data_IF_955406808866
#
_entry.id   IF_955406808866
#
_cell.length_a   1.000
_cell.length_b   1.000
_cell.length_c   1.000
_cell.angle_alpha   90.00
_cell.angle_beta   90.00
_cell.angle_gamma   90.00
#
_symmetry.space_group_name_H-M   'P 1'
#
loop_
_entity.id
_entity.type
_entity.pdbx_description
1 polymer ?
#
# COMPACT_ATOMS: atom_id res chain seq x y z
N UNK A 1 -28.44 -20.05 -19.02
CA UNK A 1 -27.38 -19.61 -17.94
C UNK A 1 -26.85 -20.37 -17.23
N UNK A 2 -26.42 -21.23 -17.08
CA UNK A 2 -25.67 -22.08 -15.73
C UNK A 2 -24.37 -21.19 -15.21
N UNK A 3 -25.25 -20.15 -14.25
CA UNK A 3 -24.17 -19.77 -12.59
C UNK A 3 -23.12 -21.03 -12.28
N UNK A 4 -22.07 -20.80 -12.84
CA UNK A 4 -21.05 -21.38 -12.40
C UNK A 4 -21.21 -21.03 -10.67
N UNK A 5 -21.87 -21.68 -9.76
CA UNK A 5 -21.66 -21.49 -8.25
C UNK A 5 -20.04 -21.59 -7.98
N UNK A 6 -19.65 -20.39 -7.74
CA UNK A 6 -18.14 -20.51 -6.74
C UNK A 6 -18.90 -20.01 -5.37
N UNK A 7 -18.38 -20.46 -4.91
CA UNK A 7 -18.67 -20.55 -3.21
C UNK A 7 -17.59 -19.47 -2.72
N UNK A 8 -17.62 -18.30 -4.06
CA UNK A 8 -16.06 -17.89 -3.43
C UNK A 8 -16.64 -16.70 -4.22
N UNK A 9 -16.41 -15.59 -3.69
CA UNK A 9 -17.01 -13.89 -4.48
C UNK A 9 -15.70 -13.65 -5.24
N UNK A 10 -16.02 -12.32 -6.54
CA UNK A 10 -14.95 -11.86 -6.72
C UNK A 10 -13.35 -11.59 -6.04
N UNK A 11 -14.28 -11.00 -4.85
CA UNK A 11 -13.35 -10.51 -3.93
C UNK A 11 -12.26 -11.60 -3.47
N UNK A 12 -12.96 -12.23 -2.88
CA UNK A 12 -12.16 -13.87 -2.23
C UNK A 12 -11.00 -14.44 -3.25
N UNK A 13 -11.68 -14.62 -4.46
CA UNK A 13 -10.70 -15.42 -5.38
C UNK A 13 -9.32 -14.35 -6.07
N UNK A 14 -9.40 -13.17 -5.87
CA UNK A 14 -8.63 -12.00 -5.74
C UNK A 14 -7.65 -12.08 -4.73
N UNK A 15 -7.87 -11.77 -3.80
CA UNK A 15 -7.54 -12.16 -2.16
C UNK A 15 -6.51 -13.27 -2.20
N UNK A 16 -7.35 -14.24 -2.62
CA UNK A 16 -6.75 -15.74 -2.58
C UNK A 16 -5.62 -15.88 -3.04
N UNK A 17 -5.28 -14.99 -4.38
CA UNK A 17 -3.91 -15.22 -5.24
C UNK A 17 -3.05 -14.86 -4.10
N UNK A 18 -2.77 -14.17 -2.99
CA UNK A 18 -1.90 -14.02 -2.48
C UNK A 18 -0.79 -14.81 -1.89
N UNK A 19 -2.27 -15.44 -1.41
CA UNK A 19 -2.39 -17.06 -0.16
C UNK A 19 -1.13 -17.66 -0.11
N UNK A 20 -0.55 -18.05 -1.51
CA UNK A 20 0.06 -19.41 -1.73
C UNK A 20 1.66 -19.56 -1.31
N UNK A 21 2.57 -20.02 -1.16
CA UNK A 21 4.10 -20.26 -0.58
C UNK A 21 4.95 -19.93 -1.92
N UNK A 22 4.13 -19.75 -3.17
CA UNK A 22 4.69 -19.36 -4.57
C UNK A 22 4.37 -17.81 -4.60
N UNK A 23 3.47 -17.52 -4.79
CA UNK A 23 3.15 -15.96 -4.46
C UNK A 23 3.55 -15.43 -3.57
N UNK A 24 3.75 -15.81 -2.64
CA UNK A 24 4.35 -15.20 -0.94
C UNK A 24 6.40 -15.05 -1.66
N UNK A 25 6.72 -16.07 -2.18
CA UNK A 25 8.07 -16.06 -2.68
C UNK A 25 8.19 -14.99 -3.70
N UNK A 26 7.50 -14.93 -4.37
CA UNK A 26 7.37 -14.30 -6.12
C UNK A 26 6.84 -12.49 -5.77
N UNK A 27 6.52 -12.01 -4.49
CA UNK A 27 5.56 -10.96 -4.67
C UNK A 27 6.91 -10.20 -3.03
N UNK A 28 7.01 -10.88 -2.53
CA UNK A 28 8.00 -10.54 -1.19
C UNK A 28 9.46 -10.65 -1.00
N UNK A 29 9.87 -9.72 -0.23
CA UNK A 29 11.32 -10.44 -0.05
C UNK A 29 12.52 -10.14 -1.23
N UNK A 30 12.06 -8.99 -1.68
CA UNK A 30 12.91 -9.03 -3.22
C UNK A 30 12.65 -8.22 -4.24
N UNK A 31 13.12 -8.08 -5.56
CA UNK A 31 12.93 -6.79 -6.65
C UNK A 31 11.58 -6.45 -7.02
N UNK A 32 10.78 -8.34 -6.75
CA UNK A 32 9.66 -8.08 -7.80
C UNK A 32 8.46 -7.80 -6.99
N UNK A 33 8.87 -7.70 -5.54
CA UNK A 33 7.70 -6.84 -4.53
C UNK A 33 7.00 -5.54 -4.93
N UNK A 34 7.59 -4.78 -5.73
CA UNK A 34 6.66 -3.38 -5.87
C UNK A 34 6.23 -4.16 -7.36
N UNK A 35 6.89 -4.70 -8.49
CA UNK A 35 6.17 -4.98 -10.02
C UNK A 35 5.12 -6.06 -9.48
N UNK A 36 5.07 -7.07 -8.46
CA UNK A 36 3.93 -8.17 -8.35
C UNK A 36 3.04 -7.21 -7.77
N UNK A 37 2.42 -6.40 -6.90
CA UNK A 37 1.69 -5.68 -6.28
C UNK A 37 1.17 -4.65 -7.17
N UNK A 38 1.94 -4.24 -8.15
CA UNK A 38 1.10 -3.38 -9.18
C UNK A 38 0.36 -3.82 -10.17
N UNK A 39 0.76 -5.25 -10.60
CA UNK A 39 -0.07 -6.16 -11.58
C UNK A 39 -1.20 -6.54 -10.72
N UNK A 40 -0.75 -6.88 -9.31
CA UNK A 40 -2.21 -7.23 -8.30
C UNK A 40 -2.90 -6.17 -8.29
N UNK A 41 -2.81 -5.31 -7.58
CA UNK A 41 -3.77 -3.46 -7.81
C UNK A 41 -4.37 -3.52 -9.08
N UNK A 42 -3.60 -3.91 -10.36
CA UNK A 42 -4.29 -3.25 -12.00
C UNK A 42 -5.76 -4.31 -11.65
N UNK A 43 -5.31 -5.38 -12.06
CA UNK A 43 -6.22 -7.13 -12.23
C UNK A 43 -7.13 -6.68 -10.98
N UNK A 44 -7.20 -5.93 -9.69
CA UNK A 44 -8.27 -6.12 -8.63
C UNK A 44 -8.83 -4.75 -8.86
N UNK A 45 -8.36 -3.49 -9.54
CA UNK A 45 -8.73 -2.24 -9.99
C UNK A 45 -10.20 -2.81 -10.91
N UNK A 46 -9.46 -3.19 -11.83
CA UNK A 46 -10.10 -3.58 -13.26
C UNK A 46 -11.77 -4.09 -12.95
N UNK A 47 -11.74 -4.87 -11.69
CA UNK A 47 -12.77 -5.80 -11.53
C UNK A 47 -13.62 -5.26 -10.58
N UNK A 48 -13.08 -4.07 -9.76
CA UNK A 48 -13.91 -3.36 -8.72
C UNK A 48 -14.93 -2.39 -10.02
N UNK A 49 -14.11 -2.03 -11.16
CA UNK A 49 -14.84 -0.98 -12.34
C UNK A 49 -15.81 -1.82 -12.38
N UNK A 50 -15.66 -3.15 -13.21
CA UNK A 50 -16.36 -3.94 -13.29
C UNK A 50 -17.51 -4.63 -12.95
N UNK A 51 -17.89 -4.43 -11.48
CA UNK A 51 -19.29 -4.73 -10.69
C UNK A 51 -19.31 -3.29 -10.09
N UNK A 52 -18.79 -2.18 -11.19
CA UNK A 52 -19.52 -0.64 -10.75
C UNK A 52 -19.22 -0.07 -9.53
N UNK A 53 -18.02 -0.55 -9.58
CA UNK A 53 -16.95 0.45 -7.90
C UNK A 53 -16.53 1.52 -8.98
N UNK A 54 -15.63 2.42 -7.84
CA UNK A 54 -14.76 3.08 -8.54
C UNK A 54 -13.50 2.42 -8.17
N UNK A 55 -11.89 4.02 -9.15
CA UNK A 55 -11.11 3.50 -8.89
C UNK A 55 -10.29 3.43 -7.56
N UNK A 56 -9.45 3.17 -7.21
CA UNK A 56 -8.78 2.50 -5.74
C UNK A 56 -7.92 3.47 -5.71
N UNK A 57 -8.61 4.14 -4.20
CA UNK A 57 -7.83 5.37 -3.25
C UNK A 57 -6.98 4.44 -2.84
N UNK A 58 -6.02 5.72 -2.08
CA UNK A 58 -4.90 5.18 -1.86
C UNK A 58 -5.29 5.44 0.25
N UNK A 59 -4.63 5.11 0.82
CA UNK A 59 -4.32 5.65 2.41
C UNK A 59 -3.18 6.12 2.28
N UNK A 60 -3.08 7.15 2.45
CA UNK A 60 -1.49 7.90 3.23
C UNK A 60 -1.13 7.97 4.60
N UNK A 61 -1.04 6.81 5.01
CA UNK A 61 -0.51 6.36 6.65
C UNK A 61 0.56 7.66 7.02
N UNK A 62 1.17 8.01 6.31
CA UNK A 62 2.03 8.93 6.99
C UNK A 62 1.26 10.21 7.51
N UNK A 63 0.10 10.83 7.30
CA UNK A 63 -0.58 11.92 7.98
C UNK A 63 -1.15 11.24 9.13
N UNK A 64 -1.78 10.11 9.64
CA UNK A 64 -2.04 9.38 10.73
C UNK A 64 -0.92 9.58 11.75
N UNK A 65 0.46 9.10 11.04
CA UNK A 65 1.75 8.63 11.95
C UNK A 65 2.31 10.30 12.62
N UNK A 66 1.51 11.50 12.18
CA UNK A 66 1.78 12.66 12.80
C UNK A 66 0.36 12.94 13.78
N UNK A 67 -0.34 12.17 14.36
CA UNK A 67 -1.25 12.15 15.47
C UNK A 67 0.06 11.41 16.35
N UNK A 68 -0.22 12.26 17.71
CA UNK A 68 0.53 12.51 18.67
C UNK A 68 0.65 11.26 19.25
N UNK A 69 1.49 10.17 19.83
CA UNK A 69 1.86 9.09 20.36
C UNK A 69 0.31 7.88 20.38
N UNK A 70 -0.09 7.49 21.50
CA UNK A 70 -1.19 6.66 21.42
C UNK A 70 -2.82 7.14 20.61
N UNK A 71 -2.95 8.65 20.69
CA UNK A 71 -3.71 9.48 19.95
C UNK A 71 -3.90 8.62 18.75
N UNK A 72 -2.95 7.78 17.55
CA UNK A 72 -2.99 7.21 16.29
C UNK A 72 -3.88 5.89 16.38
N UNK A 73 -4.21 5.62 17.33
CA UNK A 73 -5.47 4.96 17.81
C UNK A 73 -7.01 5.54 17.64
N UNK A 74 -7.42 6.85 17.68
CA UNK A 74 -8.31 7.24 17.32
C UNK A 74 -8.30 8.09 15.84
N UNK A 75 -7.45 7.94 15.37
CA UNK A 75 -7.63 8.24 13.39
C UNK A 75 -9.07 8.33 12.88
N UNK A 76 -9.09 9.33 12.32
CA UNK A 76 -10.34 8.93 11.28
C UNK A 76 -10.64 7.42 10.29
N UNK A 77 -9.26 7.39 9.93
CA UNK A 77 -9.44 6.11 8.96
C UNK A 77 -9.87 4.71 9.21
N UNK A 78 -10.04 4.32 10.71
CA UNK A 78 -10.47 3.55 11.71
C UNK A 78 -12.05 4.15 12.21
N UNK A 79 -13.02 4.51 11.67
CA UNK A 79 -14.14 4.91 11.63
C UNK A 79 -15.09 4.66 10.76
N UNK A 80 -16.47 4.60 11.50
CA UNK A 80 -18.10 3.82 10.51
C UNK A 80 -17.83 5.02 9.48
N UNK A 81 -17.47 6.50 9.52
CA UNK A 81 -17.49 6.87 7.84
C UNK A 81 -16.56 6.43 6.94
N UNK A 82 -15.37 6.17 7.48
CA UNK A 82 -13.93 5.55 6.32
C UNK A 82 -13.78 3.60 6.44
N UNK A 83 -13.37 3.30 7.14
CA UNK A 83 -12.91 1.78 6.85
C UNK A 83 -14.22 0.84 8.12
N UNK A 84 -15.00 1.36 9.25
CA UNK A 84 -15.24 0.69 10.56
C UNK A 84 -14.04 0.71 11.50
N UNK A 85 -14.66 0.51 12.54
CA UNK A 85 -13.72 0.24 13.96
C UNK A 85 -12.66 -0.53 13.75
N UNK A 86 -11.78 0.45 14.19
CA UNK A 86 -9.69 -0.32 14.34
C UNK A 86 -9.57 -1.70 15.27
N UNK A 87 -10.08 -1.51 16.42
CA UNK A 87 -10.37 -2.44 17.47
C UNK A 87 -11.24 -3.50 17.68
N UNK A 88 -11.10 -5.03 18.06
CA UNK A 88 -11.89 -5.53 18.05
C UNK A 88 -12.67 -6.11 16.89
N UNK A 89 -13.95 -6.53 16.90
CA UNK A 89 -14.54 -7.50 15.67
C UNK A 89 -15.08 -6.30 15.13
N UNK A 90 -15.53 -6.06 13.63
CA UNK A 90 -15.98 -4.51 12.80
C UNK A 90 -17.20 -5.19 12.47
N UNK A 91 -17.94 -4.36 13.33
CA UNK A 91 -19.16 -4.28 13.42
C UNK A 91 -19.80 -2.88 12.84
N UNK A 92 -19.32 -1.83 12.68
CA UNK A 92 -19.81 -0.50 12.25
C UNK A 92 -18.89 0.14 10.65
N UNK A 93 -19.22 0.98 9.83
CA UNK A 93 -18.92 1.26 8.27
C UNK A 93 -19.30 0.20 7.20
N UNK A 94 -18.30 0.38 6.32
CA UNK A 94 -18.67 -0.19 5.19
C UNK A 94 -18.42 -1.65 5.19
N UNK A 95 -17.58 -2.13 5.80
CA UNK A 95 -16.56 -3.31 5.98
C UNK A 95 -17.44 -4.41 7.52
N UNK A 96 -18.42 -3.28 7.96
CA UNK A 96 -19.03 -4.39 9.58
C UNK A 96 -19.53 -5.76 8.91
N UNK A 97 -18.94 -6.46 10.13
CA UNK A 97 -19.14 -7.98 9.20
C UNK A 97 -18.39 -8.53 8.43
N UNK A 98 -17.80 -8.31 8.04
CA UNK A 98 -17.14 -8.94 6.88
C UNK A 98 -16.31 -9.85 6.79
N UNK A 99 -16.66 -10.99 5.80
CA UNK A 99 -15.89 -12.35 6.03
C UNK A 99 -14.58 -12.62 5.94
N UNK A 100 -13.79 -12.95 7.07
CA UNK A 100 -12.44 -13.93 6.72
C UNK A 100 -12.50 -15.51 6.42
N UNK A 101 -12.83 -15.95 5.54
CA UNK A 101 -13.38 -17.09 4.74
C UNK A 101 -11.86 -18.02 5.19
N UNK A 102 -10.85 -17.80 5.68
CA UNK A 102 -9.41 -18.43 5.65
C UNK A 102 -9.62 -18.87 7.33
N UNK A 103 -10.24 -17.83 8.04
CA UNK A 103 -10.25 -18.30 9.51
C UNK A 103 -11.87 -18.69 9.97
N UNK A 104 -12.80 -18.60 9.32
CA UNK A 104 -14.37 -18.77 9.13
C UNK A 104 -14.64 -17.94 10.22
N UNK A 105 -14.22 -16.46 10.02
CA UNK A 105 -14.43 -15.58 11.27
C UNK A 105 -14.62 -14.36 10.75
N UNK A 106 -15.79 -13.10 11.34
CA UNK A 106 -15.37 -11.67 11.03
C UNK A 106 -14.64 -10.95 11.16
N UNK A 107 -14.21 -9.97 10.38
CA UNK A 107 -13.00 -9.25 10.62
C UNK A 107 -13.18 -8.68 11.89
N UNK A 108 -11.52 -8.83 12.28
CA UNK A 108 -11.16 -8.05 13.37
C UNK A 108 -9.90 -7.01 13.36
N UNK A 109 -9.58 -6.25 13.95
CA UNK A 109 -8.82 -5.25 13.83
C UNK A 109 -7.94 -5.21 15.37
N UNK A 110 -6.61 -4.81 15.21
CA UNK A 110 -6.29 -4.07 16.34
C UNK A 110 -5.17 -3.17 16.27
N UNK A 111 -5.52 -2.12 15.64
CA UNK A 111 -4.85 -1.31 15.45
C UNK A 111 -3.49 -0.26 16.61
N UNK A 112 -2.84 0.06 16.22
CA UNK A 112 -1.61 0.64 17.47
C UNK A 112 -0.88 -0.14 18.22
N UNK A 113 -1.65 -1.47 18.04
CA UNK A 113 -0.32 -2.65 19.27
C UNK A 113 0.49 -2.68 19.15
N UNK A 114 1.52 -2.38 17.99
CA UNK A 114 2.46 -2.79 17.71
C UNK A 114 3.07 -2.20 16.54
N UNK A 115 4.84 -2.11 15.93
CA UNK A 115 5.12 -1.38 15.25
C UNK A 115 4.52 -0.04 14.93
N UNK A 116 4.76 0.66 13.74
CA UNK A 116 4.28 1.89 12.88
C UNK A 116 3.08 1.73 11.86
N UNK A 117 2.92 3.45 11.79
CA UNK A 117 2.42 3.85 10.34
C UNK A 117 3.62 4.12 9.34
N UNK A 118 3.46 4.23 8.45
CA UNK A 118 4.50 4.97 6.76
C UNK A 118 5.03 6.31 7.79
N UNK A 119 6.06 5.73 7.79
CA UNK A 119 7.11 7.24 8.82
C UNK A 119 7.30 8.45 7.35
N UNK A 120 7.03 9.56 7.60
CA UNK A 120 7.10 10.56 6.61
C UNK A 120 8.73 11.15 6.13
N UNK A 121 9.71 10.38 7.13
CA UNK A 121 11.19 10.63 6.97
C UNK A 121 11.56 10.16 5.86
N UNK A 122 11.01 8.74 5.76
CA UNK A 122 11.57 7.39 5.10
C UNK A 122 10.83 7.75 4.02
N UNK A 123 9.88 8.17 3.57
CA UNK A 123 8.60 8.40 2.45
C UNK A 123 9.66 9.34 1.87
N UNK A 124 9.80 10.36 2.15
CA UNK A 124 10.44 11.41 1.95
C UNK A 124 11.62 11.13 1.10
N UNK A 125 12.57 10.42 1.83
CA UNK A 125 14.05 10.04 1.68
C UNK A 125 13.83 9.73 0.12
N UNK A 126 12.79 8.78 0.33
CA UNK A 126 12.74 7.84 -1.32
C UNK A 126 12.11 8.73 -2.34
N UNK A 127 11.00 10.00 -2.21
CA UNK A 127 10.20 10.95 -3.24
C UNK A 127 11.50 11.78 -3.42
N UNK A 128 12.52 12.36 -2.56
CA UNK A 128 12.62 13.57 -2.97
C UNK A 128 14.46 13.63 -2.89
N UNK A 129 15.44 12.66 -2.01
CA UNK A 129 16.57 12.65 -1.97
C UNK A 129 17.36 12.36 -3.45
N UNK A 130 17.50 13.13 -4.11
CA UNK A 130 19.13 12.87 -4.93
C UNK A 130 20.14 11.95 -4.80
N UNK A 131 20.19 10.94 -3.67
CA UNK A 131 21.06 10.50 -3.17
C UNK A 131 20.29 9.34 -3.24
N UNK A 132 18.75 8.90 -3.61
CA UNK A 132 18.53 7.62 -3.92
C UNK A 132 18.04 7.25 -5.37
N UNK A 133 18.93 6.98 -6.12
CA UNK A 133 18.94 6.63 -7.47
C UNK A 133 18.12 5.64 -8.30
N UNK A 134 18.68 4.71 -7.76
CA UNK A 134 18.08 2.98 -8.37
C UNK A 134 16.75 2.14 -7.17
N UNK A 135 16.43 1.32 -7.99
CA UNK A 135 15.32 0.40 -7.10
C UNK A 135 16.06 -0.48 -6.08
N UNK A 136 17.20 -0.99 -6.39
CA UNK A 136 17.92 -1.51 -5.42
C UNK A 136 18.81 -1.19 -3.83
N UNK A 137 18.27 0.40 -4.08
CA UNK A 137 18.22 0.72 -2.86
C UNK A 137 17.38 1.31 -1.76
N UNK A 138 15.75 1.06 -2.46
CA UNK A 138 14.63 0.66 -2.30
C UNK A 138 13.39 -0.15 -1.98
N UNK A 139 14.47 -1.52 -2.53
CA UNK A 139 13.51 -2.85 -2.80
C UNK A 139 14.68 -3.65 -1.90
N UNK A 140 16.01 -3.40 -1.33
CA UNK A 140 16.56 -4.33 -1.06
C UNK A 140 16.78 -4.19 0.76
N UNK A 141 16.15 -4.35 1.37
CA UNK A 141 15.88 -3.77 2.73
C UNK A 141 17.37 -4.92 3.45
N UNK A 142 18.42 -5.32 2.80
CA UNK A 142 19.13 -6.39 3.60
C UNK A 142 20.66 -5.95 2.70
N UNK A 143 22.19 -6.10 3.70
CA UNK A 143 22.99 -6.10 2.89
C UNK A 143 23.89 -4.19 3.12
N UNK A 144 24.32 -4.07 2.23
CA UNK A 144 25.40 -2.87 1.91
C UNK A 144 24.66 -1.93 0.57
N UNK A 145 23.32 -2.30 0.28
CA UNK A 145 22.49 -1.38 -1.04
C UNK A 145 21.07 -0.99 -0.42
N UNK A 146 20.40 -1.15 0.93
CA UNK A 146 19.31 -0.64 0.86
C UNK A 146 19.67 0.85 1.44
N UNK A 147 18.26 1.48 1.54
CA UNK A 147 18.68 3.01 2.06
C UNK A 147 18.86 2.78 3.57
N UNK A 148 19.16 4.15 4.10
CA UNK A 148 20.02 4.21 5.45
C UNK A 148 18.29 5.10 6.54
N UNK A 149 18.26 4.38 6.74
CA UNK A 149 16.94 4.86 7.55
C UNK A 149 17.26 6.30 8.73
N UNK A 150 16.99 7.71 8.09
CA UNK A 150 17.29 8.26 8.46
C UNK A 150 17.28 8.76 10.38
N UNK A 151 16.43 7.85 10.92
CA UNK A 151 16.11 7.89 12.46
C UNK A 151 17.07 6.99 13.20
N UNK A 152 17.17 5.81 12.44
CA UNK A 152 17.79 4.47 12.82
C UNK A 152 19.36 4.56 12.51
N UNK A 153 19.63 4.81 11.60
CA UNK A 153 20.77 4.84 11.18
C UNK A 153 20.83 3.08 10.47
N UNK A 154 19.94 2.07 10.43
CA UNK A 154 20.06 1.23 10.26
C UNK A 154 19.78 1.32 8.58
N UNK A 155 19.78 -0.06 7.65
CA UNK A 155 19.80 -0.48 6.48
C UNK A 155 17.78 -0.64 6.51
N UNK A 156 17.25 -0.02 5.76
CA UNK A 156 15.89 -0.05 5.27
C UNK A 156 15.42 -0.68 4.00
N UNK A 157 14.21 -0.32 3.43
CA UNK A 157 13.84 -0.81 2.18
C UNK A 157 11.87 0.01 2.37
N UNK A 158 11.49 -0.10 1.65
CA UNK A 158 9.87 0.56 1.48
C UNK A 158 9.28 -0.45 1.67
N UNK A 159 9.44 -1.84 1.49
CA UNK A 159 9.06 -3.14 1.77
C UNK A 159 9.01 -3.24 3.06
N UNK A 160 10.08 -2.62 3.90
CA UNK A 160 10.54 -2.87 5.19
C UNK A 160 9.30 -1.75 6.18
N UNK A 161 9.22 -0.43 5.44
CA UNK A 161 8.73 0.64 6.02
C UNK A 161 6.70 0.47 5.82
N UNK A 162 6.08 -0.55 4.63
CA UNK A 162 5.49 -1.30 4.38
C UNK A 162 4.44 -2.27 5.22
N UNK A 163 5.94 -3.22 5.68
CA UNK A 163 5.44 -3.98 6.72
C UNK A 163 5.09 -3.58 8.30
N UNK A 164 5.52 -2.65 8.39
CA UNK A 164 5.27 -1.62 9.79
C UNK A 164 4.02 -1.43 9.73
N UNK A 165 3.35 -1.16 9.18
CA UNK A 165 1.86 -0.72 8.55
C UNK A 165 0.72 -1.82 8.63
N UNK A 166 1.28 -3.11 7.71
CA UNK A 166 0.37 -4.09 8.43
C UNK A 166 0.70 -4.37 9.60
N UNK A 167 1.80 -4.42 10.54
CA UNK A 167 1.72 -5.05 11.46
C UNK A 167 0.94 -3.83 12.58
N UNK A 168 1.22 -2.70 12.62
CA UNK A 168 0.27 -1.38 13.00
C UNK A 168 -1.08 -1.63 12.62
N UNK A 169 -1.58 -2.31 11.47
CA UNK A 169 -3.05 -2.56 11.37
C UNK A 169 -3.48 -3.76 12.25
N UNK A 170 -3.09 -4.65 12.26
CA UNK A 170 -3.08 -5.93 13.14
C UNK A 170 -4.08 -7.14 12.66
N UNK A 171 -4.46 -7.72 13.63
CA UNK A 171 -5.68 -8.77 13.17
C UNK A 171 -5.18 -9.43 11.90
N UNK A 172 -5.70 -9.68 10.77
CA UNK A 172 -5.49 -10.07 9.45
C UNK A 172 -4.78 -9.25 8.35
N UNK A 173 -4.39 -8.01 8.78
CA UNK A 173 -3.26 -7.52 7.77
C UNK A 173 -1.93 -7.47 8.46
N UNK A 174 -1.52 -8.55 9.52
CA UNK A 174 -0.36 -8.74 9.92
C UNK A 174 0.00 -9.74 9.48
N UNK A 175 -0.72 -10.91 8.85
CA UNK A 175 -0.88 -12.25 8.20
C UNK A 175 -0.40 -12.04 6.68
N UNK A 176 0.96 -12.34 6.50
CA UNK A 176 1.47 -11.48 4.95
C UNK A 176 0.26 -12.26 3.97
N UNK A 177 0.05 -13.79 4.20
CA UNK A 177 -0.20 -14.77 3.36
C UNK A 177 -2.45 -14.27 3.07
N UNK A 178 -3.00 -13.70 4.04
CA UNK A 178 -4.44 -13.44 4.09
C UNK A 178 -4.38 -11.57 4.17
N UNK A 179 -3.40 -11.37 4.66
CA UNK A 179 -3.27 -9.64 4.63
C UNK A 179 -4.91 -8.91 3.50
N UNK A 180 -4.59 -9.45 2.31
CA UNK A 180 -5.54 -9.01 0.91
C UNK A 180 -6.98 -9.13 1.75
N UNK A 181 -7.37 -10.07 2.48
CA UNK A 181 -8.81 -10.15 2.91
C UNK A 181 -9.30 -9.29 4.04
N UNK A 182 -8.63 -8.16 4.31
CA UNK A 182 -9.21 -6.90 5.02
C UNK A 182 -8.96 -5.94 3.61
N UNK A 183 -10.03 -5.41 3.60
CA UNK A 183 -10.58 -4.44 2.29
C UNK A 183 -9.39 -3.05 2.47
N UNK A 184 -8.49 -2.69 3.98
CA UNK A 184 -7.52 -1.83 3.95
C UNK A 184 -6.23 -2.01 3.31
N UNK A 185 -5.75 -3.06 3.35
CA UNK A 185 -4.96 -3.52 2.19
C UNK A 185 -4.48 -3.26 1.13
N UNK A 186 -5.77 -2.77 -0.13
CA UNK A 186 -5.79 -2.26 -1.48
C UNK A 186 -5.40 -0.82 -1.48
N UNK A 187 -6.21 -0.02 -0.43
CA UNK A 187 -5.63 1.27 -0.29
C UNK A 187 -4.16 1.29 0.27
N UNK A 188 -3.62 0.57 1.25
CA UNK A 188 -2.45 0.65 1.84
C UNK A 188 -1.48 0.55 0.67
N UNK A 189 -1.69 -0.72 0.23
CA UNK A 189 -1.17 -1.50 -1.23
C UNK A 189 -0.68 0.19 -3.04
N UNK A 190 -1.86 0.66 -2.49
CA UNK A 190 -2.11 1.77 -3.76
C UNK A 190 -1.09 2.86 -2.96
N UNK A 191 -1.18 2.79 -1.99
CA UNK A 191 -0.06 4.32 -1.50
C UNK A 191 0.83 3.88 -1.42
N UNK A 192 1.33 2.51 -1.48
CA UNK A 192 3.10 1.96 -1.58
C UNK A 192 3.42 1.97 -3.34
N UNK A 193 2.33 1.60 -3.91
CA UNK A 193 2.53 1.91 -5.61
C UNK A 193 2.76 3.50 -6.06
N UNK A 194 1.99 4.53 -5.29
CA UNK A 194 2.34 5.57 -5.37
C UNK A 194 3.69 6.16 -4.89
N UNK A 195 3.69 5.57 -3.73
CA UNK A 195 5.37 6.32 -3.40
C UNK A 195 6.34 5.95 -4.34
N UNK A 196 5.97 4.38 -4.30
CA UNK A 196 6.81 3.99 -6.05
C UNK A 196 6.79 5.29 -7.15
N UNK A 197 5.78 5.56 -7.89
CA UNK A 197 5.68 5.85 -9.06
C UNK A 197 6.47 7.39 -8.54
N UNK A 198 6.06 8.04 -7.70
CA UNK A 198 6.81 9.34 -7.01
C UNK A 198 8.34 9.18 -6.98
N UNK A 199 8.67 7.92 -6.61
CA UNK A 199 10.38 8.05 -6.75
C UNK A 199 10.75 7.54 -8.43
N UNK A 200 9.93 7.26 -9.00
CA UNK A 200 10.13 6.77 -10.66
C UNK A 200 10.04 7.67 -11.10
N UNK A 201 8.93 9.00 -11.34
CA UNK A 201 9.09 10.08 -11.56
C UNK A 201 10.15 10.98 -11.25
N UNK A 202 10.64 11.50 -9.88
CA UNK A 202 12.23 11.36 -9.43
C UNK A 202 13.44 10.69 -10.21
N UNK A 203 13.37 10.01 -10.46
CA UNK A 203 14.55 9.07 -11.36
C UNK A 203 14.45 10.43 -12.96
N UNK A 204 13.20 10.19 -13.45
CA UNK A 204 12.92 10.92 -15.06
C UNK A 204 13.51 11.89 -14.62
N UNK A 205 13.46 12.96 -13.77
CA UNK A 205 13.86 14.45 -13.56
C UNK A 205 15.66 14.15 -13.33
N UNK A 206 16.38 12.82 -12.88
CA UNK A 206 17.52 12.64 -13.08
C UNK A 206 18.43 12.34 -14.06
N UNK A 207 17.37 12.22 -15.12
CA UNK A 207 17.92 11.54 -16.60
C UNK A 207 17.69 9.68 -16.38
N UNK A 208 17.03 9.34 -15.48
CA UNK A 208 17.43 8.16 -15.08
C UNK A 208 16.01 7.52 -15.44
N UNK A 209 16.26 5.74 -16.55
CA UNK A 209 15.06 5.75 -17.08
C UNK A 209 14.76 4.37 -16.05
N UNK A 210 13.49 4.48 -15.08
CA UNK A 210 13.37 3.59 -14.15
C UNK A 210 13.39 2.34 -14.55
N UNK A 211 12.50 2.36 -15.56
CA UNK A 211 11.99 0.78 -16.15
C UNK A 211 13.22 0.32 -16.84
N UNK A 212 14.75 0.23 -17.01
CA UNK A 212 15.67 -0.03 -17.32
C UNK A 212 16.00 -0.26 -15.63
N UNK A 213 15.96 -0.06 -15.01
CA UNK A 213 16.81 -0.48 -13.37
C UNK A 213 16.06 -1.37 -12.30
N UNK A 214 16.08 -2.80 -12.85
CA UNK A 214 15.42 -3.91 -12.37
C UNK A 214 16.76 -4.61 -11.63
N UNK A 215 16.05 -4.90 -9.91
CA UNK A 215 17.47 -4.67 -9.08
C UNK A 215 17.35 -5.98 -9.26
N UNK A 216 17.25 -7.42 -9.64
CA UNK A 216 17.52 -8.96 -9.82
C UNK A 216 17.86 -9.48 -8.34
N UNK A 217 17.45 -9.16 -6.95
CA UNK A 217 17.32 -9.43 -6.03
C UNK A 217 16.90 -10.12 -5.23
N UNK A 218 16.52 -11.36 -4.84
CA UNK A 218 15.78 -12.15 -4.28
C UNK A 218 15.90 -13.70 -4.50
N UNK A 219 16.76 -14.28 -5.30
CA UNK A 219 16.90 -14.94 -6.25
C UNK A 219 15.78 -15.46 -7.51
N UNK A 220 15.95 -16.74 -7.74
CA UNK A 220 14.71 -17.42 -9.26
C UNK A 220 13.59 -16.55 -9.16
N UNK A 221 12.75 -16.80 -7.81
CA UNK A 221 11.50 -15.97 -8.47
C UNK A 221 11.52 -14.42 -8.48
N UNK A 222 12.19 -13.75 -8.16
CA UNK A 222 12.51 -12.33 -8.44
C UNK A 222 13.62 -11.63 -9.75
N UNK A 223 13.88 -13.30 -10.29
CA UNK A 223 14.43 -12.80 -11.92
C UNK A 223 14.18 -12.26 -12.64
N UNK A 224 14.32 -11.17 -13.34
CA UNK A 224 13.79 -10.48 -14.35
C UNK A 224 12.42 -10.86 -15.01
N UNK A 225 12.69 -12.38 -15.46
CA UNK A 225 12.02 -12.38 -16.80
C UNK A 225 11.31 -13.99 -16.28
N UNK A 226 11.40 -14.15 -15.14
CA UNK A 226 10.54 -15.08 -14.51
C UNK A 226 8.85 -14.31 -14.06
N UNK A 227 8.26 -15.61 -14.87
CA UNK A 227 6.55 -15.13 -15.15
C UNK A 227 5.96 -15.00 -13.71
N UNK A 228 5.52 -13.67 -13.22
CA UNK A 228 4.83 -13.47 -12.26
C UNK A 228 3.96 -14.34 -11.67
N UNK A 229 3.89 -14.98 -10.55
CA UNK A 229 3.31 -16.16 -10.08
C UNK A 229 1.44 -15.69 -9.87
N UNK A 230 0.62 -16.30 -10.65
CA UNK A 230 -0.53 -16.34 -10.90
C UNK A 230 -1.30 -15.58 -12.31
N UNK A 231 -0.57 -14.57 -11.98
CA UNK A 231 -1.14 -14.02 -13.71
C UNK A 231 -0.94 -14.20 -14.74
N UNK A 232 -0.02 -15.14 -15.18
CA UNK A 232 0.00 -16.02 -16.08
C UNK A 232 -0.88 -16.80 -16.47
N UNK A 233 -1.63 -17.39 -15.66
CA UNK A 233 -3.31 -17.80 -15.74
C UNK A 233 -4.19 -16.75 -16.59
N UNK A 234 -3.87 -15.14 -16.27
CA UNK A 234 -4.77 -14.33 -17.32
C UNK A 234 -4.27 -13.77 -18.38
N UNK A 235 -2.90 -13.75 -18.38
CA UNK A 235 -2.00 -13.64 -19.30
C UNK A 235 -0.19 -13.56 -19.35
N UNK A 236 0.15 -14.43 -20.46
CA UNK A 236 1.58 -14.82 -19.87
C UNK A 236 2.65 -13.86 -20.35
N UNK A 237 2.26 -12.42 -20.19
CA UNK A 237 2.83 -11.75 -20.68
C UNK A 237 3.96 -11.09 -19.39
N UNK A 238 3.28 -11.17 -18.54
CA UNK A 238 3.83 -10.61 -17.00
C UNK A 238 4.37 -11.22 -16.75
N UNK A 239 6.14 -10.92 -16.78
CA UNK A 239 6.96 -10.93 -16.01
C UNK A 239 7.79 -10.00 -14.82
N UNK A 240 8.38 -10.49 -14.18
CA UNK A 240 8.46 -9.90 -13.15
C UNK A 240 9.09 -8.25 -13.38
N UNK A 241 10.07 -8.20 -14.49
CA UNK A 241 10.67 -6.75 -15.30
C UNK A 241 9.52 -6.16 -15.83
N UNK A 242 8.71 -6.80 -15.96
CA UNK A 242 7.59 -5.88 -16.85
C UNK A 242 6.35 -5.12 -16.09
N UNK A 243 6.33 -5.89 -14.51
CA UNK A 243 5.43 -4.51 -14.03
C UNK A 243 6.55 -3.15 -13.51
N UNK A 244 7.87 -3.59 -14.27
CA UNK A 244 8.52 -2.09 -13.60
C UNK A 244 8.40 -1.16 -15.00
N UNK A 245 7.76 -1.74 -15.89
CA UNK A 245 7.84 -0.94 -17.58
C UNK A 245 6.36 0.54 -16.93
N UNK A 246 6.71 1.62 -18.37
CA UNK A 246 6.13 2.26 -17.83
C UNK A 246 4.48 2.68 -18.60
N UNK A 247 4.12 1.25 -19.21
CA UNK A 247 2.99 1.13 -19.48
C UNK A 247 1.42 1.70 -18.03
N UNK A 248 2.34 1.35 -17.30
CA UNK A 248 1.01 1.82 -16.34
C UNK A 248 0.73 3.28 -15.92
N UNK A 249 2.03 3.86 -15.66
CA UNK A 249 1.64 5.47 -15.57
C UNK A 249 1.66 6.22 -16.84
N UNK A 250 1.63 5.63 -17.94
CA UNK A 250 1.62 6.34 -19.57
C UNK A 250 0.28 5.92 -19.81
N UNK A 251 -0.43 4.83 -19.88
CA UNK A 251 -1.77 4.46 -20.74
C UNK A 251 -2.83 3.74 -19.57
N UNK A 252 -2.62 3.88 -17.97
CA UNK A 252 -3.49 2.73 -17.38
C UNK A 252 -3.98 3.78 -16.38
N UNK A 253 -3.28 4.43 -15.38
CA UNK A 253 -3.69 4.95 -14.15
C UNK A 253 -3.05 6.70 -14.31
N UNK A 254 -3.25 7.50 -13.12
CA UNK A 254 -2.34 8.49 -12.46
C UNK A 254 -2.83 8.83 -11.28
N UNK A 255 -1.63 8.91 -10.40
CA UNK A 255 -2.35 9.49 -9.07
C UNK A 255 -2.86 10.78 -8.74
N UNK A 256 -3.55 11.25 -7.86
CA UNK A 256 -3.78 12.32 -7.09
C UNK A 256 -2.64 12.96 -6.50
N UNK A 257 -2.12 13.61 -6.13
CA UNK A 257 -1.22 14.26 -5.17
C UNK A 257 -1.18 14.26 -4.18
N UNK A 258 -0.42 13.79 -2.82
CA UNK A 258 -0.62 13.30 -1.71
C UNK A 258 -0.75 14.79 -0.84
N UNK A 259 -1.97 15.27 0.17
CA UNK A 259 -2.13 16.11 0.77
C UNK A 259 -1.06 17.34 1.50
N UNK A 260 -1.52 18.24 1.14
CA UNK A 260 0.06 19.11 1.69
C UNK A 260 -1.07 20.50 2.32
N UNK A 261 -0.68 20.88 2.73
CA UNK A 261 -1.58 22.29 3.39
C UNK A 261 -1.21 23.18 2.36
N UNK A 262 -0.60 23.37 1.58
CA UNK A 262 -0.73 24.30 0.48
C UNK A 262 -1.53 23.98 -0.98
N UNK A 263 -2.11 22.80 -0.54
CA UNK A 263 -3.16 22.35 -1.28
C UNK A 263 -4.66 22.04 -0.37
N UNK A 264 -4.62 22.80 0.91
CA UNK A 264 -5.95 22.63 1.28
C UNK A 264 -6.07 21.38 2.25
N UNK A 265 -5.39 19.78 2.24
CA UNK A 265 -5.10 18.93 2.57
C UNK A 265 -6.16 17.87 1.57
N UNK A 266 -5.86 18.44 0.15
CA UNK A 266 -6.48 17.65 -0.69
C UNK A 266 -8.24 18.07 -0.98
N UNK A 267 -8.51 18.89 -0.35
CA UNK A 267 -10.18 19.61 -0.35
C UNK A 267 -10.17 20.90 -1.41
N UNK A 268 -11.09 19.79 -2.63
CA UNK A 268 -12.20 20.80 -2.84
C UNK A 268 -13.11 20.68 -2.48
N UNK A 269 -13.71 19.77 -1.38
CA UNK A 269 -15.03 19.54 -0.38
C UNK A 269 -14.45 19.12 0.69
N UNK A 270 -16.08 19.90 2.10
CA UNK A 270 -15.74 19.75 3.06
C UNK A 270 -15.63 18.25 4.28
N UNK A 271 -14.49 17.78 3.75
CA UNK A 271 -13.92 16.49 4.62
C UNK A 271 -13.70 16.61 5.95
N UNK A 272 -13.79 16.83 7.18
CA UNK A 272 -12.96 16.91 8.59
C UNK A 272 -12.64 15.86 8.76
N UNK A 273 -11.83 14.55 7.61
CA UNK A 273 -10.82 14.01 7.86
C UNK A 273 -9.45 14.39 7.99
N UNK A 274 -8.92 15.32 7.39
CA UNK A 274 -7.69 16.07 7.34
C UNK A 274 -7.77 17.34 7.90
N UNK A 275 -6.71 17.91 8.57
CA UNK A 275 -6.69 19.68 9.04
C UNK A 275 -4.61 19.82 8.89
N UNK A 276 -5.10 20.79 8.45
CA UNK A 276 -3.62 21.64 8.88
C UNK A 276 -3.33 21.92 10.31
N UNK A 277 -1.98 21.80 10.55
CA UNK A 277 -1.65 22.39 12.07
C UNK A 277 -1.56 23.61 12.28
N UNK A 278 -2.02 24.81 12.74
CA UNK A 278 -2.41 26.28 13.03
C UNK A 278 -2.10 26.67 12.09
N UNK A 279 -2.46 26.63 10.46
CA UNK A 279 -2.68 27.62 9.89
C UNK A 279 -1.54 27.95 8.32
N UNK A 280 -0.99 26.93 8.50
CA UNK A 280 0.46 26.33 7.73
C UNK A 280 0.58 26.79 6.35
N UNK A 281 1.19 27.76 5.98
CA UNK A 281 1.75 27.70 4.47
C UNK A 281 2.41 26.86 3.61
N UNK A 282 2.41 26.49 2.46
CA UNK A 282 3.71 25.85 1.80
C UNK A 282 3.39 24.34 2.33
N UNK A 283 4.76 23.97 1.78
CA UNK A 283 4.76 22.22 2.05
C UNK A 283 4.98 21.47 3.64
N UNK A 284 3.82 22.61 4.39
CA UNK A 284 3.82 22.01 5.51
C UNK A 284 2.19 20.83 5.69
N UNK A 285 2.74 19.83 6.21
CA UNK A 285 2.00 18.11 6.27
C UNK A 285 0.97 18.48 7.04
N UNK A 286 -0.16 18.04 6.16
CA UNK A 286 -1.61 17.61 6.56
C UNK A 286 -1.51 16.56 8.18
N UNK A 287 -2.61 16.55 9.04
CA UNK A 287 -2.40 15.43 9.77
C UNK A 287 -4.21 14.77 9.74
N UNK A 288 -4.06 13.49 9.93
CA UNK A 288 -5.31 13.36 9.91
C UNK A 288 -6.06 13.21 11.11
N UNK A 289 -7.54 14.05 11.14
CA UNK A 289 -8.43 14.49 12.28
C UNK A 289 -7.86 12.78 13.56
N UNK A 290 -8.54 13.34 14.62
CA UNK A 290 -8.75 12.35 15.54
C UNK A 290 -10.17 12.49 15.97
N UNK A 291 -11.22 11.66 16.49
CA UNK A 291 -12.24 11.18 17.14
C UNK A 291 -12.19 10.88 18.50
N UNK A 292 -12.50 11.72 18.86
CA UNK A 292 -12.67 11.93 20.25
C UNK A 292 -14.09 11.36 20.62
N UNK A 293 -14.21 10.07 21.50
CA UNK A 293 -15.25 9.43 21.89
C UNK A 293 -15.58 10.07 22.93
N UNK A 294 -16.82 10.99 22.91
CA UNK A 294 -17.07 11.54 24.40
C UNK A 294 -17.70 9.93 25.25
N UNK A 295 -17.16 10.46 26.48
CA UNK A 295 -17.38 8.77 27.38
C UNK A 295 -18.70 9.09 27.44
#
# INVERSE_FOLDING_TARGET
MRYLKFRTSAYDFFAGLHRSLRSFRNAHIGSNFLGWHRVYLWYFERILIRVGGVPLCYWDSTLDFRIEGSGQRNTTMFTSEVVGNGIGMVINGPFRNWPIPDRNVSLRREIASFASLMRPQVVDLIMTSNLIRNHSQISNGAGSVGMIDPDQGTRTSLESEHDNTHVWVGGVMSDATIAPQDPVFWLHHTYIDYVWEKFREKLFTLGINPANDYPGHGGDPHAANTQMVHFYNFSNWWTNENGYTNLFTQFVYTYDEHPTCGNGCGGRGDTNLLYCPTGGTGDQRCVATVVVWSA
#
